data_IF_093865055298
#
_entry.id   IF_093865055298
#
_cell.length_a   1.000
_cell.length_b   1.000
_cell.length_c   1.000
_cell.angle_alpha   90.00
_cell.angle_beta   90.00
_cell.angle_gamma   90.00
#
_symmetry.space_group_name_H-M   'P 1'
#
loop_
_entity.id
_entity.type
_entity.pdbx_description
1 polymer ?
#
# COMPACT_ATOMS: atom_id res chain seq x y z
N UNK A 1 25.24 -5.03 -1.82
CA UNK A 1 25.57 -5.71 -0.43
C UNK A 1 24.18 -5.91 -0.12
N UNK A 2 24.20 -6.95 0.24
CA UNK A 2 22.74 -7.53 1.00
C UNK A 2 22.77 -7.33 2.55
N UNK A 3 21.72 -6.54 3.19
CA UNK A 3 21.45 -6.25 4.56
C UNK A 3 20.58 -7.60 4.71
N UNK A 4 21.02 -8.30 5.85
CA UNK A 4 20.31 -9.56 6.42
C UNK A 4 19.39 -9.12 7.14
N UNK A 5 18.14 -8.73 7.19
CA UNK A 5 17.65 -8.88 8.80
C UNK A 5 17.34 -10.16 8.94
N UNK A 6 17.91 -10.42 10.17
CA UNK A 6 17.93 -11.27 11.22
C UNK A 6 16.23 -11.45 12.06
N UNK A 7 16.06 -12.84 12.06
CA UNK A 7 14.97 -13.18 12.84
C UNK A 7 14.02 -11.66 13.35
N UNK A 8 12.59 -11.93 13.78
CA UNK A 8 11.75 -11.25 14.29
C UNK A 8 11.54 -10.58 15.48
N UNK A 9 12.34 -11.08 16.51
CA UNK A 9 12.45 -11.16 17.60
C UNK A 9 14.02 -10.88 17.83
N UNK A 10 14.70 -10.21 16.99
CA UNK A 10 16.36 -10.02 17.64
C UNK A 10 16.14 -8.15 17.50
N UNK A 11 16.50 -7.52 18.87
CA UNK A 11 16.25 -5.98 18.08
C UNK A 11 17.84 -5.71 17.56
N UNK A 12 17.77 -5.20 16.12
CA UNK A 12 18.37 -4.84 14.97
C UNK A 12 18.90 -3.56 15.65
N UNK A 13 20.32 -2.75 15.93
CA UNK A 13 20.59 -1.40 16.59
C UNK A 13 20.26 -1.04 15.21
N UNK A 14 19.52 0.51 14.95
CA UNK A 14 19.68 1.63 13.72
C UNK A 14 21.43 1.39 13.12
N UNK A 15 21.01 0.82 11.85
CA UNK A 15 22.92 0.58 11.19
C UNK A 15 22.81 1.99 9.88
N UNK A 16 23.55 2.65 10.32
CA UNK A 16 23.81 3.48 8.75
C UNK A 16 24.53 3.07 8.08
N UNK A 17 24.02 3.09 6.61
CA UNK A 17 25.16 2.95 5.75
C UNK A 17 25.41 4.10 4.89
N UNK A 18 26.95 3.72 5.35
CA UNK A 18 28.07 4.81 4.56
C UNK A 18 28.71 4.44 3.43
N UNK A 19 28.16 5.46 2.33
CA UNK A 19 28.71 5.07 1.00
C UNK A 19 30.18 5.95 0.84
N UNK A 20 31.61 5.18 0.65
CA UNK A 20 32.72 5.97 0.65
C UNK A 20 33.12 5.42 -0.77
N UNK A 21 33.23 6.19 -1.82
CA UNK A 21 33.93 6.03 -3.50
C UNK A 21 34.00 7.27 -4.26
N UNK A 22 34.00 7.39 -5.45
CA UNK A 22 34.22 8.65 -6.38
C UNK A 22 32.59 9.10 -6.33
N UNK A 23 32.79 10.23 -6.75
CA UNK A 23 31.46 10.77 -7.20
C UNK A 23 30.22 9.70 -8.13
N UNK A 24 29.20 9.11 -7.51
CA UNK A 24 28.43 8.43 -8.09
C UNK A 24 26.83 8.63 -7.39
N UNK A 25 25.67 9.09 -8.25
CA UNK A 25 24.63 8.74 -7.63
C UNK A 25 24.08 7.32 -7.16
N UNK A 26 24.03 7.23 -6.45
CA UNK A 26 23.36 5.93 -5.05
C UNK A 26 21.91 5.89 -4.42
N UNK A 27 21.07 5.06 -5.32
CA UNK A 27 19.71 5.09 -4.90
C UNK A 27 19.60 3.78 -3.62
N UNK A 28 18.83 4.21 -2.83
CA UNK A 28 18.34 3.01 -1.76
C UNK A 28 17.04 2.71 -1.55
N UNK A 29 16.67 1.49 -1.83
CA UNK A 29 15.27 0.99 -1.80
C UNK A 29 15.31 0.38 -0.26
N UNK A 30 14.38 0.37 -0.02
CA UNK A 30 13.57 -0.60 1.21
C UNK A 30 13.07 -1.70 1.15
N UNK A 31 13.62 -2.64 1.35
CA UNK A 31 12.92 -4.11 1.48
C UNK A 31 12.41 -4.38 2.84
N UNK A 32 12.69 -4.05 3.68
CA UNK A 32 11.90 -4.42 5.08
C UNK A 32 12.63 -3.09 6.02
N UNK A 33 12.12 -3.08 7.01
CA UNK A 33 12.09 -1.93 7.95
C UNK A 33 11.99 -0.57 7.94
N UNK A 34 12.32 0.21 8.60
CA UNK A 34 12.21 1.77 8.59
C UNK A 34 13.17 2.60 8.57
N UNK A 35 13.02 3.53 7.68
CA UNK A 35 13.97 4.83 7.58
C UNK A 35 13.53 5.78 8.70
N UNK A 36 15.08 6.07 9.18
CA UNK A 36 14.92 6.97 10.15
C UNK A 36 15.75 8.17 10.16
N UNK A 37 15.12 9.32 10.54
CA UNK A 37 16.62 10.53 10.64
C UNK A 37 17.08 10.74 11.43
N UNK A 38 18.07 10.60 11.14
CA UNK A 38 19.51 10.56 12.44
C UNK A 38 19.31 11.75 13.29
N UNK A 39 19.27 11.58 14.37
CA UNK A 39 19.19 12.90 15.85
C UNK A 39 20.34 13.01 15.72
N UNK A 40 21.52 12.52 15.66
CA UNK A 40 23.21 12.94 15.72
C UNK A 40 23.47 13.89 14.62
N UNK A 41 23.37 12.73 13.15
CA UNK A 41 23.42 13.93 11.98
C UNK A 41 22.51 14.61 11.30
N UNK A 42 21.90 15.53 11.47
CA UNK A 42 20.65 15.89 10.51
C UNK A 42 20.62 15.91 9.47
N UNK A 43 21.88 15.80 8.61
CA UNK A 43 22.23 15.99 7.26
C UNK A 43 21.64 14.57 6.76
N UNK A 44 21.59 13.17 7.59
CA UNK A 44 21.16 11.99 7.18
C UNK A 44 19.29 12.12 7.08
N UNK A 45 18.86 11.89 6.49
CA UNK A 45 17.24 12.32 6.15
C UNK A 45 16.53 11.13 5.95
N UNK A 46 15.11 10.73 6.69
CA UNK A 46 14.69 9.47 6.03
C UNK A 46 14.68 9.40 4.47
N UNK A 47 14.36 8.18 4.28
CA UNK A 47 13.62 8.26 1.97
C UNK A 47 12.49 8.88 2.51
N UNK A 48 12.17 9.05 1.00
CA UNK A 48 10.96 9.34 0.42
C UNK A 48 10.22 8.71 -0.45
N UNK A 49 9.06 8.36 -1.08
CA UNK A 49 8.31 8.10 -1.80
C UNK A 49 8.63 7.91 -3.23
N UNK A 50 9.76 8.84 -3.85
CA UNK A 50 10.39 8.88 -5.04
C UNK A 50 10.70 7.82 -5.76
N UNK A 51 10.76 7.32 -6.92
CA UNK A 51 10.96 6.33 -7.24
C UNK A 51 11.15 4.58 -7.05
N UNK A 52 9.60 5.00 -6.35
CA UNK A 52 9.38 3.45 -5.60
C UNK A 52 8.07 2.46 -6.17
N UNK A 53 8.09 2.82 -7.53
CA UNK A 53 7.43 2.09 -8.49
C UNK A 53 8.18 0.78 -9.06
N UNK A 54 7.63 -0.62 -8.23
CA UNK A 54 8.66 -1.64 -8.19
C UNK A 54 7.99 -2.37 -9.46
N UNK A 55 8.98 -3.99 -10.07
CA UNK A 55 7.99 -4.69 -11.10
C UNK A 55 7.05 -5.01 -10.41
N UNK A 56 6.29 -5.80 -11.13
CA UNK A 56 6.02 -5.84 -12.65
C UNK A 56 5.74 -3.96 -12.94
N UNK A 57 5.49 -3.33 -12.34
CA UNK A 57 4.68 -1.66 -12.36
C UNK A 57 5.21 -1.07 -13.06
N UNK A 58 6.71 -0.77 -12.90
CA UNK A 58 7.88 -0.35 -13.70
C UNK A 58 7.84 -0.29 -14.92
N UNK A 59 7.23 -1.71 -15.64
CA UNK A 59 7.40 -2.11 -17.16
C UNK A 59 6.85 -0.97 -18.06
N UNK A 60 7.11 -0.72 -19.12
CA UNK A 60 6.15 -0.23 -20.15
C UNK A 60 4.92 -0.60 -20.62
N UNK A 61 4.85 -2.02 -20.69
CA UNK A 61 3.92 -2.71 -20.76
C UNK A 61 2.96 -2.93 -19.91
N UNK A 62 2.94 -2.22 -18.91
CA UNK A 62 1.75 -2.38 -18.02
C UNK A 62 1.18 -1.20 -17.33
N UNK A 63 -0.04 -0.76 -17.18
CA UNK A 63 -0.63 0.35 -16.51
C UNK A 63 -0.56 0.15 -15.20
N UNK A 64 0.30 0.60 -14.57
CA UNK A 64 0.97 1.14 -13.26
C UNK A 64 -0.58 2.07 -12.35
N UNK A 65 -1.31 1.51 -11.43
CA UNK A 65 -2.25 2.24 -10.83
C UNK A 65 -1.60 2.66 -9.10
N UNK A 66 -1.92 4.02 -9.04
CA UNK A 66 -1.36 4.93 -7.83
C UNK A 66 -2.67 4.59 -7.09
N UNK A 67 -2.47 5.10 -6.10
CA UNK A 67 -4.09 5.39 -5.01
C UNK A 67 -4.05 6.94 -4.42
N UNK A 68 -5.83 6.82 -4.56
CA UNK A 68 -6.03 8.15 -3.89
C UNK A 68 -6.83 7.52 -2.46
N UNK A 69 -6.67 9.27 -1.92
CA UNK A 69 -7.75 8.90 -0.83
C UNK A 69 -8.82 9.18 -0.86
N UNK A 70 -9.20 8.23 -0.61
CA UNK A 70 -11.38 8.37 -0.46
C UNK A 70 -11.87 8.94 0.41
N UNK A 71 -11.91 7.77 1.98
CA UNK A 71 -12.69 7.94 3.00
C UNK A 71 -11.77 7.93 4.22
N UNK A 72 -11.84 8.64 5.18
CA UNK A 72 -10.93 8.44 6.24
C UNK A 72 -11.44 7.81 7.79
N UNK A 73 -12.60 7.11 7.62
CA UNK A 73 -13.31 6.06 8.73
C UNK A 73 -14.56 5.55 7.89
N UNK A 74 -15.13 4.55 8.62
CA UNK A 74 -15.99 3.51 8.37
C UNK A 74 -16.56 3.55 9.71
N UNK A 75 -17.77 2.62 9.78
CA UNK A 75 -18.60 1.83 11.10
C UNK A 75 -18.61 0.69 10.84
N UNK A 76 -17.56 -0.01 11.91
CA UNK A 76 -17.99 -1.42 11.52
C UNK A 76 -18.95 -2.46 11.90
N UNK A 77 -19.49 -3.68 11.57
CA UNK A 77 -19.94 -4.43 11.98
C UNK A 77 -20.64 -4.95 13.23
N UNK A 78 -20.11 -4.31 14.36
CA UNK A 78 -20.25 -3.60 16.01
C UNK A 78 -20.64 -2.61 16.30
N UNK A 79 -21.04 -1.50 15.45
CA UNK A 79 -20.99 -0.63 15.64
C UNK A 79 -20.27 0.49 15.97
N UNK A 80 -18.78 0.49 15.61
CA UNK A 80 -17.72 1.08 16.26
C UNK A 80 -16.76 1.83 15.28
N UNK A 81 -16.58 3.40 15.57
CA UNK A 81 -15.73 3.91 14.41
C UNK A 81 -14.93 3.61 14.43
N UNK A 82 -13.96 3.20 13.12
CA UNK A 82 -12.62 3.02 12.85
C UNK A 82 -12.30 4.27 11.99
N UNK A 83 -11.30 4.41 12.24
CA UNK A 83 -10.47 6.34 11.92
C UNK A 83 -9.26 5.22 10.81
N UNK A 84 -9.21 5.67 9.99
CA UNK A 84 -7.49 5.51 9.06
C UNK A 84 -7.05 6.66 8.32
N UNK A 85 -6.68 7.96 8.60
CA UNK A 85 -6.49 9.06 7.99
C UNK A 85 -5.54 8.56 7.27
N UNK A 86 -5.89 8.45 5.83
CA UNK A 86 -4.39 8.62 4.29
C UNK A 86 -4.91 9.40 3.56
N UNK A 87 -4.99 10.96 3.97
CA UNK A 87 -5.64 11.61 3.20
C UNK A 87 -7.09 11.91 3.40
N UNK A 88 -7.29 12.50 2.17
CA UNK A 88 -9.10 12.96 1.83
C UNK A 88 -9.27 13.61 0.82
N UNK A 89 -10.23 13.69 0.06
CA UNK A 89 -10.70 14.62 -1.18
C UNK A 89 -10.31 14.14 -2.35
N UNK A 90 -9.96 12.71 -2.44
CA UNK A 90 -9.01 12.36 -3.71
C UNK A 90 -7.44 12.68 -3.97
N UNK A 91 -7.43 12.83 -2.95
CA UNK A 91 -5.38 13.48 -3.06
C UNK A 91 -4.62 12.36 -2.99
N UNK A 92 -3.79 12.65 -3.83
CA UNK A 92 -2.86 11.03 -4.23
C UNK A 92 -2.25 10.39 -2.54
N UNK A 93 -2.82 9.41 -2.16
CA UNK A 93 -2.58 8.76 -0.66
C UNK A 93 -0.64 8.67 -0.05
N UNK A 94 -0.65 9.18 0.96
CA UNK A 94 0.79 9.17 1.38
C UNK A 94 1.35 7.96 1.00
N UNK A 95 1.12 6.49 0.66
CA UNK A 95 1.14 5.69 0.47
C UNK A 95 1.73 5.35 -0.65
N UNK A 96 1.00 5.92 -1.60
CA UNK A 96 1.00 5.61 -3.08
C UNK A 96 2.66 6.12 -3.10
N UNK A 97 3.13 4.80 -4.15
CA UNK A 97 4.24 4.83 -4.85
C UNK A 97 3.89 6.04 -5.80
N UNK A 98 5.42 6.43 -5.79
CA UNK A 98 5.75 7.72 -7.11
C UNK A 98 6.90 7.25 -7.67
N UNK A 99 6.99 7.67 -9.17
CA UNK A 99 7.89 7.44 -10.25
C UNK A 99 8.81 8.99 -10.00
N UNK A 100 9.80 9.04 -11.17
CA UNK A 100 10.28 8.09 -12.34
C UNK A 100 10.23 6.98 -12.02
N UNK A 101 10.62 6.05 -13.07
CA UNK A 101 11.57 5.01 -12.32
C UNK A 101 12.90 5.15 -12.65
N UNK A 102 13.71 4.21 -12.49
CA UNK A 102 14.86 4.60 -12.44
C UNK A 102 15.71 4.69 -14.30
N UNK A 103 14.46 3.91 -14.86
CA UNK A 103 14.80 4.03 -16.69
C UNK A 103 13.96 5.85 -16.70
N UNK A 104 13.49 6.26 -16.06
CA UNK A 104 13.21 7.57 -16.29
C UNK A 104 11.82 7.42 -16.71
N UNK A 105 10.83 6.38 -16.95
CA UNK A 105 9.42 6.69 -16.92
C UNK A 105 8.49 6.69 -15.74
N UNK A 106 7.68 7.77 -16.44
CA UNK A 106 6.72 8.48 -15.92
C UNK A 106 5.58 7.73 -14.90
N UNK A 107 5.70 7.17 -13.92
CA UNK A 107 4.64 6.27 -13.29
C UNK A 107 4.52 6.55 -11.49
N UNK A 108 3.23 6.56 -11.53
CA UNK A 108 1.78 5.08 -12.25
C UNK A 108 1.33 5.90 -13.24
N UNK A 109 0.66 5.25 -14.33
CA UNK A 109 -0.01 5.62 -15.36
C UNK A 109 -1.65 6.55 -14.93
N UNK A 110 -2.09 5.98 -14.17
CA UNK A 110 -3.22 6.36 -13.52
C UNK A 110 -3.62 6.22 -12.20
N UNK A 111 -4.41 7.31 -11.44
CA UNK A 111 -4.87 6.96 -10.00
C UNK A 111 -6.41 6.21 -10.11
N UNK A 112 -6.52 6.15 -8.73
CA UNK A 112 -7.71 5.10 -8.50
C UNK A 112 -7.95 5.39 -6.67
N UNK A 113 -9.47 5.48 -6.64
CA UNK A 113 -9.70 5.51 -4.75
C UNK A 113 -8.70 4.10 -4.25
N UNK A 114 -8.08 3.75 -3.90
CA UNK A 114 -7.46 3.04 -2.90
C UNK A 114 -7.48 3.06 -1.49
N UNK A 115 -7.71 4.12 -0.85
CA UNK A 115 -7.76 4.44 1.27
C UNK A 115 -9.12 4.19 1.26
N UNK A 116 -9.40 3.48 2.05
CA UNK A 116 -11.29 2.67 3.17
C UNK A 116 -12.01 2.51 1.92
N UNK A 117 -11.73 1.57 1.05
CA UNK A 117 -12.03 0.85 0.18
C UNK A 117 -13.04 -0.48 0.22
N UNK A 118 -14.66 -0.11 0.39
CA UNK A 118 -15.05 -1.88 0.69
C UNK A 118 -15.58 -2.70 -0.25
N UNK A 119 -14.82 -3.82 0.18
CA UNK A 119 -15.57 -4.85 -1.39
C UNK A 119 -15.44 -6.84 -0.48
N UNK A 120 -15.97 -7.32 -1.14
CA UNK A 120 -16.15 -8.76 -0.49
C UNK A 120 -14.73 -9.26 0.42
N UNK A 121 -14.90 -9.69 1.13
CA UNK A 121 -13.95 -10.79 1.72
C UNK A 121 -13.84 -12.25 1.84
N UNK A 122 -12.86 -12.79 2.57
CA UNK A 122 -13.13 -14.25 2.33
C UNK A 122 -13.85 -14.93 3.49
N UNK A 123 -14.65 -15.67 3.59
CA UNK A 123 -15.73 -16.31 4.43
C UNK A 123 -15.06 -17.67 4.79
N UNK A 124 -13.71 -18.20 4.40
CA UNK A 124 -13.05 -18.88 5.33
C UNK A 124 -11.80 -18.25 5.78
N UNK A 125 -11.26 -17.24 5.45
CA UNK A 125 -10.42 -16.28 6.32
C UNK A 125 -10.93 -15.91 7.63
N UNK A 126 -12.51 -15.17 7.54
CA UNK A 126 -12.84 -14.86 8.58
C UNK A 126 -13.77 -16.34 9.90
N UNK A 127 -13.76 -17.12 9.29
CA UNK A 127 -13.90 -18.70 9.98
C UNK A 127 -12.90 -18.89 10.68
N UNK A 128 -11.54 -18.79 10.18
CA UNK A 128 -10.09 -19.41 10.54
C UNK A 128 -9.95 -18.43 11.54
N UNK A 129 -10.01 -17.01 11.40
CA UNK A 129 -8.97 -15.96 12.07
C UNK A 129 -10.14 -15.04 12.53
N UNK A 130 -11.25 -15.22 13.30
CA UNK A 130 -12.88 -14.22 13.62
C UNK A 130 -11.90 -13.17 14.40
N UNK A 131 -10.91 -13.08 15.43
CA UNK A 131 -10.00 -12.27 15.81
C UNK A 131 -9.17 -11.37 15.67
N UNK A 132 -8.93 -11.49 14.23
CA UNK A 132 -7.59 -11.02 13.98
C UNK A 132 -7.96 -9.83 13.38
N UNK A 133 -6.90 -8.96 13.61
CA UNK A 133 -7.30 -7.32 13.62
C UNK A 133 -8.10 -6.62 12.36
N UNK A 134 -7.51 -7.34 10.91
CA UNK A 134 -8.20 -7.12 9.80
C UNK A 134 -9.98 -7.60 9.30
N UNK A 135 -10.25 -8.15 10.32
CA UNK A 135 -11.90 -8.71 10.56
C UNK A 135 -12.22 -7.53 10.99
N UNK A 136 -11.88 -6.80 12.18
CA UNK A 136 -12.57 -5.62 12.85
C UNK A 136 -12.54 -4.38 11.77
N UNK A 137 -12.34 -4.67 10.89
CA UNK A 137 -12.49 -3.50 9.50
C UNK A 137 -13.89 -3.97 8.68
N UNK A 138 -14.51 -5.38 8.89
CA UNK A 138 -15.69 -5.72 8.44
C UNK A 138 -16.78 -4.36 8.46
N UNK A 139 -17.14 -4.63 7.87
CA UNK A 139 -18.47 -3.25 7.23
C UNK A 139 -19.70 -3.67 7.85
N UNK A 140 -20.23 -5.26 7.69
CA UNK A 140 -21.02 -5.72 7.97
C UNK A 140 -20.62 -7.68 7.54
N UNK A 141 -21.21 -8.00 8.62
CA UNK A 141 -21.10 -9.71 8.11
C UNK A 141 -23.04 -9.89 7.88
N UNK A 142 -23.03 -11.20 6.80
CA UNK A 142 -24.22 -12.36 6.27
C UNK A 142 -24.18 -13.37 6.46
N UNK A 143 -25.23 -14.11 6.50
CA UNK A 143 -24.68 -15.36 6.90
C UNK A 143 -25.48 -16.04 5.36
N UNK A 144 -24.66 -16.88 4.13
CA UNK A 144 -25.27 -17.85 3.70
C UNK A 144 -24.69 -19.08 3.34
N UNK A 145 -25.48 -20.31 3.18
CA UNK A 145 -25.32 -21.83 3.27
C UNK A 145 -24.52 -22.15 4.65
N UNK A 146 -24.91 -21.41 5.49
CA UNK A 146 -24.13 -21.99 6.81
C UNK A 146 -21.91 -21.31 6.68
N UNK A 147 -22.46 -20.23 6.39
CA UNK A 147 -20.78 -19.47 6.26
C UNK A 147 -21.39 -18.15 6.29
N UNK A 148 -20.30 -17.40 7.05
CA UNK A 148 -20.41 -16.31 7.38
C UNK A 148 -19.55 -15.31 6.26
N UNK A 149 -20.09 -13.91 5.49
CA UNK A 149 -19.40 -13.55 4.31
C UNK A 149 -19.37 -11.76 5.21
N UNK A 150 -18.52 -10.95 4.64
CA UNK A 150 -18.37 -10.11 5.26
C UNK A 150 -18.00 -8.99 3.64
N UNK A 151 -18.43 -7.82 4.06
CA UNK A 151 -17.93 -6.40 3.45
C UNK A 151 -16.99 -5.86 4.35
N UNK A 152 -15.59 -5.85 3.98
CA UNK A 152 -14.61 -5.67 4.41
C UNK A 152 -13.54 -4.52 3.88
N UNK A 153 -13.49 -3.34 4.98
CA UNK A 153 -12.91 -2.21 4.21
C UNK A 153 -11.39 -2.49 4.65
N UNK A 154 -10.75 -2.00 3.07
CA UNK A 154 -8.87 -2.27 3.05
C UNK A 154 -8.67 -1.06 2.54
N UNK A 155 -7.18 -0.69 2.45
CA UNK A 155 -6.43 0.34 2.41
C UNK A 155 -5.13 -0.14 1.56
N UNK A 156 -4.93 -0.02 0.34
CA UNK A 156 -3.95 0.40 -0.60
C UNK A 156 -3.50 0.46 -2.24
N UNK A 157 -2.74 0.71 -2.83
CA UNK A 157 -3.11 0.49 -4.23
C UNK A 157 -3.31 -0.98 -5.14
N UNK A 158 -3.56 -2.21 -4.52
CA UNK A 158 -4.24 -3.26 -4.56
C UNK A 158 -5.63 -3.34 -4.40
N UNK A 159 -6.40 -1.86 -4.30
CA UNK A 159 -7.83 -1.81 -4.00
C UNK A 159 -8.46 -1.01 -5.39
N UNK A 160 -7.31 0.22 -5.76
CA UNK A 160 -6.95 0.86 -6.76
C UNK A 160 -6.71 -0.19 -8.34
N UNK A 161 -5.86 -1.00 -8.53
CA UNK A 161 -5.96 -1.64 -9.39
C UNK A 161 -7.08 -2.09 -10.22
N UNK A 162 -7.60 -3.04 -9.29
CA UNK A 162 -8.73 -3.75 -9.85
C UNK A 162 -10.17 -2.47 -10.26
N UNK A 163 -9.96 -1.42 -9.60
CA UNK A 163 -10.91 -0.24 -10.10
C UNK A 163 -10.49 0.28 -11.47
N UNK A 164 -9.57 0.50 -11.57
CA UNK A 164 -8.77 1.03 -12.64
C UNK A 164 -9.29 -0.17 -14.15
N UNK A 165 -9.02 -1.67 -13.82
CA UNK A 165 -9.28 -2.94 -14.52
C UNK A 165 -10.66 -2.79 -15.44
N UNK A 166 -11.77 -2.84 -13.90
CA UNK A 166 -13.47 -2.84 -14.59
C UNK A 166 -13.45 -1.86 -15.40
N UNK A 167 -12.96 -0.74 -14.92
CA UNK A 167 -13.56 0.66 -15.59
C UNK A 167 -12.98 0.22 -17.31
N UNK A 168 -11.92 -0.13 -17.37
CA UNK A 168 -11.49 -0.55 -18.62
C UNK A 168 -12.42 -1.72 -19.29
N UNK A 169 -12.76 -3.01 -18.62
CA UNK A 169 -13.43 -4.23 -19.07
C UNK A 169 -14.77 -3.46 -19.63
N UNK A 170 -15.21 -2.76 -18.71
CA UNK A 170 -16.37 -1.28 -19.10
C UNK A 170 -16.75 -0.92 -20.69
N UNK A 171 -15.50 -0.23 -20.68
CA UNK A 171 -14.59 0.52 -21.78
C UNK A 171 -14.45 -0.31 -23.04
N UNK A 172 -13.73 -1.36 -22.75
CA UNK A 172 -14.19 -2.32 -23.96
C UNK A 172 -15.45 -3.27 -24.39
N UNK A 173 -16.41 -3.20 -23.27
CA UNK A 173 -17.53 -4.08 -24.06
C UNK A 173 -18.16 -3.05 -24.61
N UNK A 174 -18.17 -1.53 -24.37
CA UNK A 174 -18.88 -0.64 -25.05
C UNK A 174 -18.58 0.02 -26.50
N UNK A 175 -17.29 -0.82 -27.10
CA UNK A 175 -16.91 -0.71 -28.14
C UNK A 175 -17.69 -1.84 -29.47
#
# INVERSE_FOLDING_TARGET
MFLRALDKNTYVPPTALIIIGAEADVELFRGTGTWETNQREPTLKSGDNSHTILSPACSHAVIAVGATSYRTHITNYKGEEKVSNNGSGGVIAPYSSKGPTPEGLIKPDVVAPGSNIISSYNSFYIAKHPTNNDVQWDVEHFEHKGSTYAWNCNTGTSMSAPAVAGAIALWLQAK
#
